data_IF_956412275298
#
_entry.id   IF_956412275298
#
_cell.length_a   1.000
_cell.length_b   1.000
_cell.length_c   1.000
_cell.angle_alpha   90.00
_cell.angle_beta   90.00
_cell.angle_gamma   90.00
#
_symmetry.space_group_name_H-M   'P 1'
#
loop_
_entity.id
_entity.type
_entity.pdbx_description
1 polymer ?
#
# COMPACT_ATOMS: atom_id res chain seq x y z
N UNK A 1 2.59 2.45 -1.60
CA UNK A 1 3.57 1.59 -0.80
C UNK A 1 3.27 -0.10 -1.84
N UNK A 2 4.36 -0.69 -1.89
CA UNK A 2 4.39 -1.86 -2.19
C UNK A 2 5.65 -2.82 -2.92
N UNK A 3 5.12 -4.25 -3.27
CA UNK A 3 6.64 -4.48 -3.48
C UNK A 3 6.94 -4.68 -5.01
N UNK A 4 8.29 -4.78 -5.24
CA UNK A 4 8.44 -4.32 -6.94
C UNK A 4 8.14 -4.58 -7.38
N UNK A 5 7.53 -4.04 -9.11
CA UNK A 5 6.53 -4.96 -9.81
C UNK A 5 5.21 -4.69 -9.64
N UNK A 6 4.63 -4.15 -8.35
CA UNK A 6 3.08 -4.57 -8.53
C UNK A 6 2.67 -3.37 -9.33
N UNK A 7 2.50 -2.40 -9.69
CA UNK A 7 2.52 -1.60 -10.53
C UNK A 7 2.52 -0.27 -9.99
N UNK A 8 2.79 0.04 -9.36
CA UNK A 8 2.64 1.45 -8.05
C UNK A 8 3.22 2.45 -8.68
N UNK A 9 4.58 2.65 -9.53
CA UNK A 9 4.76 4.08 -10.75
C UNK A 9 3.68 3.87 -11.45
N UNK A 10 2.69 2.67 -11.99
CA UNK A 10 1.80 2.93 -12.94
C UNK A 10 0.15 3.80 -11.82
N UNK A 11 0.10 3.18 -10.78
CA UNK A 11 -0.99 3.54 -10.31
C UNK A 11 -0.76 5.51 -9.46
N UNK A 12 0.61 5.77 -9.36
CA UNK A 12 1.17 6.87 -8.74
C UNK A 12 0.88 8.11 -10.00
N UNK A 13 1.14 7.59 -11.37
CA UNK A 13 0.88 8.00 -12.46
C UNK A 13 -0.57 8.40 -13.23
N UNK A 14 -1.02 7.32 -12.88
CA UNK A 14 -2.80 7.60 -13.00
C UNK A 14 -3.52 8.08 -12.30
N UNK A 15 -3.06 8.70 -10.90
CA UNK A 15 -3.59 9.50 -9.55
C UNK A 15 -3.04 10.77 -10.18
N UNK A 16 -2.18 11.42 -10.27
CA UNK A 16 -0.83 12.25 -10.20
C UNK A 16 -0.86 13.13 -11.67
N UNK A 17 -1.16 12.90 -12.58
CA UNK A 17 -1.62 13.14 -13.98
C UNK A 17 -0.27 14.23 -14.40
N UNK A 18 -0.19 14.84 -13.78
CA UNK A 18 1.33 16.24 -14.65
C UNK A 18 2.12 16.83 -13.28
N UNK A 19 1.59 16.95 -12.27
CA UNK A 19 2.39 17.55 -10.99
C UNK A 19 2.85 16.56 -10.33
N UNK A 20 4.38 16.33 -10.54
CA UNK A 20 4.97 15.52 -9.81
C UNK A 20 6.08 16.29 -9.53
N UNK A 21 6.83 16.14 -8.26
CA UNK A 21 8.19 16.79 -7.89
C UNK A 21 9.31 15.60 -7.89
N UNK A 22 10.18 15.27 -8.39
CA UNK A 22 11.28 14.44 -8.23
C UNK A 22 12.47 15.40 -7.75
N UNK A 23 13.03 14.37 -6.39
CA UNK A 23 14.22 14.55 -5.24
C UNK A 23 14.36 13.58 -4.79
N UNK A 24 15.58 13.45 -4.00
CA UNK A 24 16.29 12.29 -3.52
C UNK A 24 15.61 12.42 -1.52
N UNK A 25 15.49 11.21 -1.10
CA UNK A 25 14.98 11.05 0.38
C UNK A 25 16.01 11.81 1.27
N UNK A 26 16.18 12.47 2.02
CA UNK A 26 17.22 13.07 2.93
C UNK A 26 18.10 12.82 3.33
N UNK A 27 19.60 12.80 2.58
CA UNK A 27 20.96 11.83 3.39
C UNK A 27 20.94 10.42 2.46
N UNK A 28 20.69 10.09 1.83
CA UNK A 28 20.13 9.12 1.13
C UNK A 28 20.38 9.29 -0.96
N UNK A 29 20.33 8.31 -1.59
CA UNK A 29 20.59 8.83 -2.76
C UNK A 29 19.09 7.57 -3.30
N UNK A 30 18.18 7.40 -2.63
CA UNK A 30 17.08 6.84 -3.32
C UNK A 30 16.24 8.21 -3.09
N UNK A 31 15.32 8.13 -4.75
CA UNK A 31 14.24 8.66 -5.25
C UNK A 31 13.17 8.81 -4.43
N UNK A 32 12.71 10.08 -4.08
CA UNK A 32 11.34 10.53 -3.39
C UNK A 32 10.16 11.50 -5.24
N UNK A 33 9.34 10.87 -4.67
CA UNK A 33 8.39 11.36 -5.66
C UNK A 33 7.39 11.68 -5.09
N UNK A 34 6.70 12.92 -5.56
CA UNK A 34 5.75 13.40 -4.56
C UNK A 34 4.75 13.78 -5.81
N UNK A 35 3.25 13.47 -5.77
CA UNK A 35 2.78 13.95 -6.66
C UNK A 35 1.12 14.53 -5.79
N UNK A 36 0.39 15.40 -6.81
CA UNK A 36 -0.92 15.71 -6.11
C UNK A 36 -2.09 15.92 -6.94
N UNK A 37 -3.18 15.17 -6.58
CA UNK A 37 -4.13 15.23 -7.03
C UNK A 37 -5.90 15.70 -6.59
N UNK A 38 -6.72 16.11 -7.31
CA UNK A 38 -7.56 16.76 -6.63
C UNK A 38 -9.06 15.90 -6.64
N UNK A 39 -9.42 15.33 -5.55
CA UNK A 39 -10.92 14.59 -5.70
C UNK A 39 -12.03 15.23 -5.07
N UNK A 40 -13.35 15.64 -5.45
CA UNK A 40 -14.01 16.35 -5.33
C UNK A 40 -13.46 18.10 -5.21
N UNK A 41 -13.57 18.32 -3.86
CA UNK A 41 -13.00 19.83 -3.20
C UNK A 41 -11.44 19.39 -2.45
N UNK A 42 -11.17 18.55 -2.41
CA UNK A 42 -10.15 18.08 -1.80
C UNK A 42 -8.57 17.81 -2.48
N UNK A 43 -7.37 18.47 -2.29
CA UNK A 43 -6.51 18.29 -2.65
C UNK A 43 -5.63 17.33 -2.02
N UNK A 44 -4.89 15.89 -2.34
CA UNK A 44 -4.31 14.90 -1.64
C UNK A 44 -3.06 15.09 -2.67
N UNK A 45 -2.31 15.15 -1.63
CA UNK A 45 -0.83 15.25 -1.61
C UNK A 45 -0.21 13.14 -1.38
N UNK A 46 0.11 12.46 -2.44
CA UNK A 46 0.58 11.43 -2.36
C UNK A 46 2.11 11.22 -2.63
N UNK A 47 2.70 10.13 -1.82
CA UNK A 47 4.26 10.17 -2.26
C UNK A 47 4.42 8.51 -2.32
N UNK A 48 5.69 8.60 -3.23
CA UNK A 48 5.68 7.13 -3.96
C UNK A 48 6.75 6.68 -3.46
N UNK A 49 6.54 5.96 -2.16
CA UNK A 49 7.97 5.04 -1.50
C UNK A 49 8.44 4.14 -2.63
N UNK A 50 9.14 3.84 -1.99
CA UNK A 50 10.19 2.90 -2.59
C UNK A 50 9.97 1.29 -2.71
N UNK A 51 9.57 0.57 -3.94
CA UNK A 51 9.05 -1.03 -3.80
C UNK A 51 10.05 -1.85 -2.60
N UNK A 52 9.18 -2.43 -1.81
CA UNK A 52 9.60 -3.17 -0.80
C UNK A 52 9.36 -4.35 -0.63
N UNK A 53 10.21 -5.23 -0.17
CA UNK A 53 9.33 -6.45 0.40
C UNK A 53 8.83 -6.69 2.07
N UNK A 54 9.87 -6.17 2.75
CA UNK A 54 9.78 -6.34 4.56
C UNK A 54 10.36 -5.11 4.62
N UNK A 55 9.81 -4.54 5.96
CA UNK A 55 9.90 -3.72 6.86
C UNK A 55 10.55 -3.97 8.09
N UNK A 56 10.59 -5.49 8.30
CA UNK A 56 11.86 -5.82 9.31
C UNK A 56 13.03 -4.99 9.32
N UNK A 57 13.36 -4.45 10.16
CA UNK A 57 14.84 -4.13 10.92
C UNK A 57 15.93 -5.60 10.43
N UNK A 58 16.64 -5.12 9.80
CA UNK A 58 18.04 -6.48 9.74
C UNK A 58 19.13 -5.77 9.40
N UNK A 59 20.12 -6.28 9.82
CA UNK A 59 21.46 -5.84 9.55
C UNK A 59 21.37 -5.56 7.90
N UNK A 60 20.90 -6.42 7.14
CA UNK A 60 20.84 -6.41 6.07
C UNK A 60 20.11 -5.72 5.38
N UNK A 61 19.05 -5.18 5.64
CA UNK A 61 17.58 -3.95 4.91
C UNK A 61 18.59 -3.15 4.17
N UNK A 62 17.78 -3.27 2.79
CA UNK A 62 18.37 -2.24 1.64
C UNK A 62 18.12 -0.87 2.18
N UNK A 63 18.77 0.39 1.37
CA UNK A 63 18.65 1.34 1.69
C UNK A 63 17.19 1.79 1.37
N UNK A 64 15.82 1.38 0.66
CA UNK A 64 14.69 1.60 0.44
C UNK A 64 14.05 1.03 1.54
N UNK A 65 14.18 -0.59 2.08
CA UNK A 65 13.40 -0.12 3.09
C UNK A 65 13.67 0.14 4.43
N UNK A 66 14.81 0.90 4.99
CA UNK A 66 14.97 1.74 5.74
C UNK A 66 14.20 2.94 5.51
N UNK A 67 14.37 3.75 4.07
CA UNK A 67 13.90 4.82 3.74
C UNK A 67 12.07 4.38 3.87
N UNK A 68 11.34 3.40 3.48
CA UNK A 68 10.52 3.67 3.52
C UNK A 68 9.37 3.06 5.09
N UNK A 69 10.45 2.58 5.85
CA UNK A 69 9.94 1.89 6.94
C UNK A 69 9.90 3.42 7.85
N UNK A 70 11.33 4.05 7.99
CA UNK A 70 11.57 5.31 8.96
C UNK A 70 10.33 5.79 8.65
N UNK A 71 9.88 6.23 7.04
CA UNK A 71 8.71 7.38 6.74
C UNK A 71 7.48 6.61 7.43
N UNK A 72 7.26 5.87 7.78
CA UNK A 72 5.87 5.18 8.19
C UNK A 72 5.76 5.64 9.48
N UNK A 73 7.25 5.60 10.14
CA UNK A 73 7.52 5.42 11.71
C UNK A 73 7.65 6.82 12.47
N UNK A 74 7.62 7.92 11.34
CA UNK A 74 8.02 9.45 11.50
C UNK A 74 6.44 9.45 11.44
N UNK A 75 5.11 9.26 11.30
CA UNK A 75 3.74 9.09 10.72
C UNK A 75 3.57 10.31 10.01
N UNK A 76 4.53 10.44 8.91
CA UNK A 76 4.39 11.45 7.88
C UNK A 76 2.82 11.63 7.09
N UNK A 77 2.96 10.14 7.25
CA UNK A 77 2.01 9.74 6.33
C UNK A 77 0.60 9.63 6.90
N UNK A 78 -0.99 10.05 6.38
CA UNK A 78 -2.21 9.85 7.35
C UNK A 78 -2.54 8.65 7.16
N UNK A 79 -2.40 8.15 5.94
CA UNK A 79 -3.30 7.03 4.79
C UNK A 79 -2.00 6.21 3.96
N UNK A 80 -2.07 5.00 4.14
CA UNK A 80 -0.88 4.28 3.90
C UNK A 80 -2.05 3.08 2.62
N UNK A 81 -1.40 3.51 1.04
CA UNK A 81 -2.21 2.95 0.31
C UNK A 81 -1.22 1.80 0.00
N UNK A 82 -1.29 0.59 0.50
CA UNK A 82 -0.88 -0.59 -0.03
C UNK A 82 -1.03 -1.16 -1.22
N UNK A 83 -0.66 -1.33 -2.57
CA UNK A 83 -0.14 -2.22 -3.76
C UNK A 83 -0.07 -3.37 -4.17
N UNK A 84 -0.98 -4.39 -4.01
CA UNK A 84 -0.67 -6.03 -3.80
C UNK A 84 -0.74 -6.05 -5.21
N UNK A 85 -0.11 -6.98 -5.90
CA UNK A 85 0.19 -7.98 -7.24
C UNK A 85 -1.10 -8.76 -6.86
N UNK A 86 -2.28 -8.84 -7.75
CA UNK A 86 -3.39 -9.85 -7.32
C UNK A 86 -3.19 -11.07 -7.99
N UNK A 87 -1.95 -11.15 -9.09
CA UNK A 87 -1.60 -12.14 -10.19
C UNK A 87 -0.25 -13.52 -9.12
N UNK A 88 -0.10 -12.78 -7.85
CA UNK A 88 1.18 -13.18 -6.56
C UNK A 88 0.69 -12.66 -5.36
N UNK A 89 -0.78 -13.11 -5.13
CA UNK A 89 -0.99 -12.23 -3.83
C UNK A 89 -0.18 -12.46 -2.31
N UNK A 90 -0.01 -14.25 -2.16
CA UNK A 90 0.94 -14.66 -1.32
C UNK A 90 1.98 -13.71 -0.84
N UNK A 91 3.07 -13.82 -1.70
CA UNK A 91 3.91 -12.95 -1.41
C UNK A 91 3.90 -11.53 -1.19
N UNK A 92 2.72 -10.94 -2.00
CA UNK A 92 2.70 -9.42 -1.56
C UNK A 92 1.89 -9.32 -0.06
N UNK A 93 1.21 -10.22 -0.14
CA UNK A 93 0.69 -10.07 1.63
C UNK A 93 1.50 -10.37 2.72
N UNK A 94 3.02 -10.40 2.54
CA UNK A 94 3.69 -10.72 3.66
C UNK A 94 4.02 -9.00 4.09
N UNK A 95 3.86 -8.19 3.32
CA UNK A 95 4.35 -6.42 3.59
C UNK A 95 3.01 -6.36 4.26
N UNK A 96 2.00 -6.41 3.46
CA UNK A 96 0.53 -6.13 4.26
C UNK A 96 0.83 -6.56 5.47
N UNK A 97 0.96 -7.55 5.76
CA UNK A 97 0.62 -8.19 7.20
C UNK A 97 1.51 -7.16 8.41
N UNK A 98 2.54 -6.41 7.69
CA UNK A 98 3.98 -6.09 8.51
C UNK A 98 2.88 -4.69 8.62
N UNK A 99 2.47 -3.95 8.17
CA UNK A 99 1.65 -3.04 8.24
C UNK A 99 0.60 -2.97 9.10
N UNK A 100 -0.01 -3.94 8.99
CA UNK A 100 -1.29 -4.08 10.11
C UNK A 100 -0.88 -4.30 11.49
N UNK A 101 0.57 -5.06 11.54
CA UNK A 101 1.27 -5.17 12.91
C UNK A 101 1.40 -3.71 13.54
N UNK A 102 2.12 -2.62 12.08
CA UNK A 102 2.08 -1.23 12.69
C UNK A 102 1.58 -0.80 13.16
N UNK A 103 -0.56 -1.00 12.69
CA UNK A 103 -1.18 -0.48 13.23
C UNK A 103 -1.80 0.90 12.36
N UNK A 104 -1.13 1.18 10.99
CA UNK A 104 -0.99 2.12 10.32
C UNK A 104 -2.78 2.51 9.79
N UNK A 105 -3.18 3.49 9.80
CA UNK A 105 -4.33 3.67 8.50
C UNK A 105 -4.16 3.48 7.25
N UNK A 106 -4.75 1.88 6.40
CA UNK A 106 -4.66 1.89 5.03
C UNK A 106 -5.69 1.77 4.42
N UNK A 107 -5.25 1.37 3.02
CA UNK A 107 -6.42 0.96 1.79
C UNK A 107 -5.60 -0.17 0.96
N UNK A 108 -5.57 -1.19 1.14
CA UNK A 108 -5.42 -2.44 0.08
C UNK A 108 -5.71 -2.47 -1.45
N UNK A 109 -4.87 -2.12 -2.41
CA UNK A 109 -5.32 -1.89 -3.55
C UNK A 109 -4.63 -3.50 -4.28
N UNK A 110 -5.89 -3.98 -4.65
CA UNK A 110 -5.62 -5.07 -5.64
C UNK A 110 -5.65 -4.46 -6.94
N UNK A 111 -4.15 -4.86 -7.69
CA UNK A 111 -3.84 -4.23 -8.69
C UNK A 111 -3.72 -5.75 -9.96
N UNK A 112 -3.15 -5.55 -11.23
CA UNK A 112 -3.19 -6.97 -12.18
C UNK A 112 -4.37 -7.80 -12.01
N UNK A 113 -5.98 -7.42 -11.58
CA UNK A 113 -6.83 -8.45 -11.48
C UNK A 113 -7.40 -9.15 -13.17
N UNK A 114 -6.94 -8.70 -13.74
CA UNK A 114 -6.94 -9.07 -15.44
C UNK A 114 -5.67 -10.54 -16.02
N UNK A 115 -4.50 -10.00 -15.20
CA UNK A 115 -3.74 -10.68 -14.60
C UNK A 115 -4.04 -12.45 -13.76
N UNK A 116 -4.79 -12.18 -12.74
CA UNK A 116 -5.20 -12.96 -11.86
C UNK A 116 -5.97 -13.79 -12.56
N UNK A 117 -6.72 -13.48 -13.09
CA UNK A 117 -8.36 -13.77 -13.85
C UNK A 117 -7.56 -14.57 -14.99
N UNK A 118 -6.66 -14.07 -15.97
CA UNK A 118 -5.75 -15.14 -16.89
C UNK A 118 -5.11 -16.01 -16.63
N UNK A 119 -4.75 -16.19 -15.12
CA UNK A 119 -4.19 -17.31 -14.49
C UNK A 119 -5.63 -18.36 -13.26
N UNK A 120 -6.56 -18.12 -13.91
CA UNK A 120 -7.57 -18.55 -13.28
C UNK A 120 -7.98 -18.48 -11.85
N UNK A 121 -6.92 -17.81 -11.23
CA UNK A 121 -7.10 -17.19 -9.52
C UNK A 121 -8.11 -15.81 -9.36
N UNK A 122 -9.39 -16.15 -8.94
CA UNK A 122 -10.13 -15.87 -8.48
C UNK A 122 -10.51 -14.97 -7.08
N UNK A 123 -10.27 -13.78 -6.81
CA UNK A 123 -10.22 -13.32 -5.23
C UNK A 123 -11.07 -12.28 -5.20
N UNK A 124 -11.96 -12.61 -3.86
CA UNK A 124 -12.93 -11.52 -3.55
C UNK A 124 -12.57 -10.36 -3.00
N UNK A 125 -12.65 -8.99 -3.09
CA UNK A 125 -11.70 -7.96 -2.46
C UNK A 125 -12.66 -8.04 -1.20
N UNK A 126 -13.84 -8.34 -1.42
CA UNK A 126 -15.00 -8.01 -0.30
C UNK A 126 -14.37 -8.68 0.69
N UNK A 127 -14.12 -10.11 0.77
CA UNK A 127 -13.89 -11.06 1.78
C UNK A 127 -12.38 -11.05 2.16
N UNK A 128 -11.13 -10.56 1.24
CA UNK A 128 -10.15 -10.03 1.59
C UNK A 128 -9.80 -8.45 2.88
N UNK A 129 -11.36 -7.90 2.62
CA UNK A 129 -11.32 -6.45 3.12
C UNK A 129 -11.39 -7.03 5.11
N UNK A 130 -12.92 -8.11 4.37
CA UNK A 130 -13.27 -8.68 5.98
C UNK A 130 -12.17 -9.04 6.77
N UNK A 131 -11.28 -9.85 5.89
CA UNK A 131 -9.73 -11.18 6.87
C UNK A 131 -9.05 -9.57 7.32
N UNK A 132 -8.74 -9.03 6.81
CA UNK A 132 -8.05 -7.73 6.62
C UNK A 132 -7.94 -6.67 7.31
N UNK A 133 -9.46 -6.60 7.81
CA UNK A 133 -10.17 -5.31 8.36
C UNK A 133 -10.04 -3.93 8.22
N UNK A 134 -9.29 -4.01 6.72
CA UNK A 134 -9.34 -2.65 6.36
C UNK A 134 -9.99 -2.71 4.67
N UNK A 135 -9.88 -1.79 4.21
CA UNK A 135 -10.65 -1.22 2.82
C UNK A 135 -10.22 -2.26 2.00
N UNK A 136 -10.30 -2.72 0.56
CA UNK A 136 -9.53 -3.59 -0.15
C UNK A 136 -10.47 -3.05 -1.27
N UNK A 137 -10.08 -2.40 -2.50
CA UNK A 137 -10.25 -1.67 -3.83
C UNK A 137 -9.51 -2.90 -4.96
N UNK A 138 -10.10 -3.03 -5.78
CA UNK A 138 -9.53 -4.20 -7.11
C UNK A 138 -9.39 -2.78 -8.10
N UNK A 139 -8.25 -3.10 -9.03
CA UNK A 139 -7.76 -1.89 -10.13
C UNK A 139 -7.29 -2.86 -11.15
N UNK A 140 -7.39 -1.99 -12.23
CA UNK A 140 -6.15 -2.46 -13.08
C UNK A 140 -5.86 -1.09 -14.03
N UNK A 141 -4.83 -1.17 -12.95
CA UNK A 141 -4.16 0.28 -12.88
C UNK A 141 -3.65 0.84 -14.70
N UNK A 142 -3.16 -0.25 -15.64
CA UNK A 142 -2.69 -0.27 -16.71
C UNK A 142 -3.70 0.30 -17.92
N UNK A 143 -4.96 0.21 -16.85
CA UNK A 143 -6.23 0.60 -17.80
C UNK A 143 -6.95 1.02 -17.28
N UNK A 144 -6.85 2.44 -16.57
CA UNK A 144 -7.18 3.30 -15.47
C UNK A 144 -9.01 2.58 -15.12
N UNK A 145 -8.38 1.42 -14.76
CA UNK A 145 -10.00 0.74 -14.30
C UNK A 145 -9.70 0.72 -12.85
N UNK A 146 -10.54 1.12 -12.12
CA UNK A 146 -11.09 0.74 -10.53
C UNK A 146 -10.11 2.16 -9.81
N UNK A 147 -10.31 3.14 -10.88
CA UNK A 147 -9.00 4.38 -10.05
C UNK A 147 -9.92 5.45 -9.55
N UNK A 148 -11.50 5.79 -9.70
CA UNK A 148 -12.49 6.67 -9.49
C UNK A 148 -13.11 5.44 -7.85
N UNK A 149 -13.21 4.43 -7.68
CA UNK A 149 -13.86 3.80 -6.49
C UNK A 149 -12.44 3.87 -5.27
N UNK A 150 -11.20 3.89 -5.71
CA UNK A 150 -10.29 4.31 -5.22
C UNK A 150 -10.03 5.59 -4.44
N UNK A 151 -10.04 6.56 -5.42
CA UNK A 151 -10.63 8.06 -5.04
C UNK A 151 -11.17 8.26 -4.13
N UNK A 152 -12.27 7.73 -4.07
CA UNK A 152 -13.51 7.85 -3.24
C UNK A 152 -13.36 7.14 -1.78
N UNK A 153 -12.25 5.98 -1.73
CA UNK A 153 -12.15 4.97 -0.65
C UNK A 153 -10.80 5.91 0.23
N UNK A 154 -10.10 6.20 -0.54
CA UNK A 154 -9.46 7.26 0.07
C UNK A 154 -9.74 8.65 0.81
N UNK A 155 -10.85 9.05 0.01
CA UNK A 155 -11.48 10.49 0.20
C UNK A 155 -12.45 10.32 1.71
N UNK A 156 -12.61 8.98 1.41
CA UNK A 156 -13.84 8.32 3.13
C UNK A 156 -13.18 8.10 4.30
N UNK A 157 -11.64 7.38 4.04
CA UNK A 157 -10.49 7.38 5.04
C UNK A 157 -10.53 8.19 5.57
N UNK A 158 -9.77 9.18 4.83
CA UNK A 158 -9.24 10.58 5.41
C UNK A 158 -10.92 11.27 5.87
N UNK A 159 -11.60 10.95 5.62
CA UNK A 159 -12.47 11.93 6.58
C UNK A 159 -13.02 11.08 8.30
N UNK A 160 -12.58 9.62 8.05
CA UNK A 160 -12.31 9.15 9.67
C UNK A 160 -11.54 7.98 8.93
N UNK A 161 -9.95 8.19 9.90
CA UNK A 161 -8.97 7.63 9.54
C UNK A 161 -8.96 6.21 10.36
N UNK A 162 -9.38 4.93 10.01
CA UNK A 162 -9.52 3.61 10.69
C UNK A 162 -8.40 2.79 10.22
N UNK A 163 -8.09 2.65 11.59
CA UNK A 163 -6.70 1.27 11.70
C UNK A 163 -7.97 0.16 11.75
N UNK A 164 -7.05 -1.00 11.08
CA UNK A 164 -7.50 -2.33 11.07
C UNK A 164 -7.70 -2.76 12.14
N UNK A 165 -9.02 -3.44 12.02
CA UNK A 165 -9.38 -3.93 13.48
C UNK A 165 -8.99 -4.95 13.62
N UNK A 166 -8.43 -5.90 12.49
CA UNK A 166 -8.24 -7.59 12.91
C UNK A 166 -7.09 -7.56 13.09
N UNK A 167 -6.37 -7.53 14.32
CA UNK A 167 -4.97 -7.99 14.60
C UNK A 167 -4.86 -9.71 13.87
N UNK A 168 -3.52 -9.63 13.33
CA UNK A 168 -3.39 -10.82 13.26
C UNK A 168 -3.09 -12.00 14.35
N UNK A 169 -3.36 -12.67 14.54
CA UNK A 169 -3.61 -13.63 15.41
C UNK A 169 -2.73 -14.77 14.68
N UNK A 170 -1.43 -15.02 15.90
CA UNK A 170 -0.89 -16.13 14.92
C UNK A 170 -1.39 -17.57 15.96
N UNK A 171 -0.55 -18.71 15.20
CA UNK A 171 -1.07 -19.84 16.40
C UNK A 171 -0.17 -19.32 17.62
N UNK A 172 -0.74 -19.96 18.80
CA UNK A 172 -0.64 -19.81 20.43
C UNK A 172 0.69 -19.97 20.79
N UNK A 173 1.58 -20.99 19.69
CA UNK A 173 2.76 -20.93 20.52
C UNK A 173 4.09 -19.89 19.90
N UNK A 174 3.56 -19.48 18.95
CA UNK A 174 3.94 -17.59 18.23
C UNK A 174 3.58 -16.75 19.31
N UNK A 175 2.33 -16.75 19.39
CA UNK A 175 1.98 -15.70 20.94
C UNK A 175 2.66 -15.70 21.82
N UNK A 176 2.83 -17.08 22.36
CA UNK A 176 3.57 -17.17 22.96
C UNK A 176 5.05 -16.86 23.22
N UNK A 177 5.56 -16.81 22.28
CA UNK A 177 7.16 -16.60 22.09
C UNK A 177 7.43 -14.73 21.86
N UNK A 178 6.29 -14.36 22.06
CA UNK A 178 5.91 -12.64 21.68
C UNK A 178 6.09 -12.21 23.17
N UNK A 179 5.40 -12.75 24.19
CA UNK A 179 5.24 -12.07 25.39
C UNK A 179 6.50 -12.17 26.03
#
# INVERSE_FOLDING_TARGET
MGNPNCGKTTLFNGLTSSHQTVGNWPGVTVERIVGEFTYKDREITIVDLPGIYSLQPSSASSEDERVARDYILQDEAELIVNIVDASNLERNLYLTTQLLEMQVPMIVVLNMLDMAAAHQIEIDPHKLSEALGCPVIGIVAAKEQGLKELCAAIDAQLDDLRIPKNPIVFADDVEAARA
#
